data_IF_437759423054
#
_entry.id   IF_437759423054
#
_cell.length_a   1.000
_cell.length_b   1.000
_cell.length_c   1.000
_cell.angle_alpha   90.00
_cell.angle_beta   90.00
_cell.angle_gamma   90.00
#
_symmetry.space_group_name_H-M   'P 1'
#
loop_
_entity.id
_entity.type
_entity.pdbx_description
1 polymer ?
#
# COMPACT_ATOMS: atom_id res chain seq x y z
N UNK A 1 -2.21 3.24 29.73
CA UNK A 1 -1.50 2.03 28.68
C UNK A 1 -2.17 0.64 28.26
N UNK A 2 -2.07 0.31 27.04
CA UNK A 2 -2.97 -0.61 26.47
C UNK A 2 -2.10 -1.75 26.40
N UNK A 3 -2.71 -3.00 27.05
CA UNK A 3 -2.35 -4.43 27.02
C UNK A 3 -3.11 -4.77 25.68
N UNK A 4 -2.53 -5.75 24.75
CA UNK A 4 -2.91 -6.18 23.86
C UNK A 4 -2.59 -7.90 24.06
N UNK A 5 -3.26 -8.68 23.96
CA UNK A 5 -3.25 -9.95 23.58
C UNK A 5 -2.63 -10.74 22.64
N UNK A 6 -2.92 -9.88 21.35
CA UNK A 6 -2.37 -10.14 20.36
C UNK A 6 -1.74 -9.30 19.55
N UNK A 7 -0.50 -9.19 19.02
CA UNK A 7 0.06 -8.80 17.87
C UNK A 7 -1.45 -8.13 16.35
N UNK A 8 -2.68 -8.83 16.30
CA UNK A 8 -3.43 -8.48 15.95
C UNK A 8 -4.30 -7.45 16.16
N UNK A 9 -4.43 -7.40 17.37
CA UNK A 9 -5.39 -6.41 17.85
C UNK A 9 -4.68 -4.83 17.58
N UNK A 10 -3.39 -4.99 17.58
CA UNK A 10 -2.84 -3.58 17.39
C UNK A 10 -2.71 -3.06 16.03
N UNK A 11 -3.46 -3.73 14.65
CA UNK A 11 -3.83 -3.78 13.40
C UNK A 11 -4.78 -2.75 13.68
N UNK A 12 -4.58 -1.08 12.79
CA UNK A 12 -5.56 -0.42 12.69
C UNK A 12 -5.17 0.66 13.54
N UNK A 13 -5.99 1.81 13.56
CA UNK A 13 -5.66 2.77 14.36
C UNK A 13 -5.18 3.96 14.08
N UNK A 14 -4.60 3.80 12.83
CA UNK A 14 -3.18 3.97 12.57
C UNK A 14 -3.53 6.42 12.42
N UNK A 15 -2.52 6.74 12.56
CA UNK A 15 -2.55 8.28 13.24
C UNK A 15 -2.95 8.90 12.12
N UNK A 16 -3.58 10.22 12.00
CA UNK A 16 -3.72 11.45 10.84
C UNK A 16 -2.93 11.99 11.74
N UNK A 17 -1.93 12.82 10.80
CA UNK A 17 -0.93 13.87 11.35
C UNK A 17 -1.54 15.10 10.14
N UNK A 18 -1.14 16.31 11.08
CA UNK A 18 -0.85 17.26 10.06
C UNK A 18 0.29 17.44 9.11
N UNK A 19 0.63 18.19 8.17
CA UNK A 19 1.69 18.74 7.36
C UNK A 19 1.78 20.04 7.20
N UNK A 20 2.56 20.45 7.69
CA UNK A 20 3.09 21.90 8.49
C UNK A 20 3.87 22.64 7.20
N UNK A 21 5.12 22.08 6.92
CA UNK A 21 6.05 22.83 5.72
C UNK A 21 5.55 22.36 4.35
N UNK A 22 5.14 21.29 4.08
CA UNK A 22 5.22 21.14 2.73
C UNK A 22 3.42 21.72 2.85
N UNK A 23 2.29 21.40 3.18
CA UNK A 23 1.03 22.49 2.68
C UNK A 23 1.14 23.77 2.80
N UNK A 24 0.52 24.24 1.29
CA UNK A 24 0.08 25.28 0.77
C UNK A 24 -0.92 25.80 2.45
N UNK A 25 -0.55 27.02 2.86
CA UNK A 25 -0.72 28.03 4.15
C UNK A 25 -2.63 28.09 3.86
N UNK A 26 -3.24 27.93 3.03
CA UNK A 26 -4.46 28.47 2.87
C UNK A 26 -5.44 27.09 2.87
N UNK A 27 -4.89 25.74 3.04
CA UNK A 27 -5.52 24.63 3.41
C UNK A 27 -4.96 23.76 4.58
N UNK A 28 -5.57 23.17 4.85
CA UNK A 28 -5.73 22.01 5.72
C UNK A 28 -5.23 20.12 5.30
N UNK A 29 -3.35 20.52 5.50
CA UNK A 29 -3.88 19.37 4.78
C UNK A 29 -3.21 18.41 5.84
N UNK A 30 -3.72 16.83 5.57
CA UNK A 30 -3.41 15.87 6.88
C UNK A 30 -3.05 14.24 5.88
N UNK A 31 -1.93 13.73 6.74
CA UNK A 31 -1.61 12.33 6.05
C UNK A 31 -2.54 11.07 7.16
N UNK A 32 -2.81 10.71 6.72
CA UNK A 32 -2.76 9.00 7.82
C UNK A 32 -1.68 7.91 7.21
N UNK A 33 -1.21 7.70 8.30
CA UNK A 33 0.19 6.73 7.91
C UNK A 33 -0.07 5.56 8.40
N UNK A 34 -0.43 4.70 7.41
CA UNK A 34 -0.46 2.96 7.39
C UNK A 34 0.64 2.58 7.90
N UNK A 35 2.13 3.06 7.44
CA UNK A 35 3.05 2.72 8.28
C UNK A 35 3.17 2.01 9.82
N UNK A 36 1.82 2.65 10.59
CA UNK A 36 2.11 2.45 11.87
C UNK A 36 1.35 1.45 12.26
N UNK A 37 0.75 0.04 11.20
CA UNK A 37 0.55 -0.87 11.05
C UNK A 37 1.51 -1.88 11.64
N UNK A 38 1.32 -3.17 12.57
CA UNK A 38 2.52 -3.47 13.01
C UNK A 38 3.64 -4.21 12.07
N UNK A 39 3.11 -4.04 10.68
CA UNK A 39 4.12 -5.01 9.71
C UNK A 39 4.58 -3.63 8.71
N UNK A 40 4.27 -2.40 9.12
CA UNK A 40 4.15 -1.30 8.45
C UNK A 40 3.56 -0.84 7.70
N UNK A 41 2.40 -1.62 7.22
CA UNK A 41 2.02 -1.29 5.92
C UNK A 41 0.25 -1.97 6.23
N UNK A 42 -0.60 -1.19 5.17
CA UNK A 42 -2.15 -0.90 4.75
C UNK A 42 -2.38 -2.05 4.87
N UNK A 43 -1.66 -3.14 4.56
CA UNK A 43 -2.06 -4.75 3.67
C UNK A 43 -2.22 -5.42 5.31
N UNK A 44 -1.56 -5.25 6.33
CA UNK A 44 -1.88 -5.43 7.68
C UNK A 44 -3.11 -5.54 7.84
N UNK A 45 -4.02 -4.48 7.38
CA UNK A 45 -5.75 -4.37 7.72
C UNK A 45 -6.16 -5.76 6.53
N UNK A 46 -6.01 -5.90 5.44
CA UNK A 46 -6.52 -6.51 4.29
C UNK A 46 -6.29 -8.19 5.05
N UNK A 47 -4.97 -8.36 4.79
CA UNK A 47 -4.12 -9.87 5.50
C UNK A 47 -5.51 -10.38 6.74
N UNK A 48 -5.49 -9.61 7.56
CA UNK A 48 -6.09 -9.95 8.71
C UNK A 48 -8.21 -10.00 8.53
N UNK A 49 -8.54 -9.14 7.82
CA UNK A 49 -9.76 -9.15 7.04
C UNK A 49 -10.41 -10.61 6.82
N UNK A 50 -9.36 -11.18 5.88
CA UNK A 50 -9.78 -12.21 4.80
C UNK A 50 -9.37 -13.28 6.09
N UNK A 51 -8.32 -13.65 6.69
CA UNK A 51 -8.43 -14.53 7.36
C UNK A 51 -9.59 -14.73 8.14
N UNK A 52 -9.55 -13.72 9.11
CA UNK A 52 -10.57 -13.71 9.97
C UNK A 52 -12.44 -14.04 9.31
N UNK A 53 -12.54 -13.16 8.42
CA UNK A 53 -13.96 -13.82 7.50
C UNK A 53 -13.81 -14.94 6.95
N UNK A 54 -12.53 -15.65 6.21
CA UNK A 54 -12.62 -17.26 6.15
C UNK A 54 -13.03 -17.95 7.33
N UNK A 55 -12.42 -17.49 8.66
CA UNK A 55 -12.42 -18.42 9.91
C UNK A 55 -13.76 -18.41 9.87
N UNK A 56 -14.63 -17.27 9.77
CA UNK A 56 -15.75 -17.23 10.34
C UNK A 56 -17.47 -17.97 9.37
N UNK A 57 -17.11 -17.74 8.06
CA UNK A 57 -17.60 -18.80 7.57
C UNK A 57 -17.24 -19.79 6.79
N UNK A 58 -15.78 -19.92 7.79
CA UNK A 58 -15.02 -21.67 7.78
C UNK A 58 -14.78 -22.26 6.23
N UNK A 59 -14.22 -21.40 5.62
CA UNK A 59 -13.87 -21.90 4.52
C UNK A 59 -12.45 -21.75 4.28
N UNK A 60 -11.80 -21.00 5.55
CA UNK A 60 -10.68 -21.67 5.97
C UNK A 60 -10.67 -22.33 6.99
N UNK A 61 -10.01 -24.26 7.42
CA UNK A 61 -9.81 -24.70 7.75
C UNK A 61 -8.90 -24.54 9.19
N UNK A 62 -8.91 -24.84 10.84
CA UNK A 62 -7.76 -25.07 11.45
C UNK A 62 -6.45 -25.82 10.54
N UNK A 63 -5.68 -24.96 10.73
CA UNK A 63 -4.56 -26.03 10.25
C UNK A 63 -4.49 -26.04 8.89
N UNK A 64 -4.91 -25.27 8.03
CA UNK A 64 -5.10 -25.62 6.79
C UNK A 64 -3.98 -24.77 5.42
N UNK A 65 -3.26 -25.10 4.71
CA UNK A 65 -2.56 -23.91 4.35
C UNK A 65 -3.01 -22.80 3.48
N UNK A 66 -2.36 -21.45 4.01
CA UNK A 66 -3.33 -20.12 3.37
C UNK A 66 -2.00 -20.35 1.97
N UNK A 67 -2.74 -19.60 0.82
CA UNK A 67 -1.61 -19.16 -0.24
C UNK A 67 -2.41 -18.04 -1.00
N UNK A 68 -1.53 -17.02 -1.38
CA UNK A 68 -1.62 -15.93 -1.93
C UNK A 68 -0.11 -15.70 -3.03
N UNK A 69 -0.98 -15.28 -4.19
CA UNK A 69 0.14 -14.39 -5.33
C UNK A 69 0.49 -12.52 -5.04
N UNK A 70 1.39 -12.80 -4.54
CA UNK A 70 1.96 -11.24 -3.87
C UNK A 70 3.38 -11.09 -4.19
N UNK A 71 4.22 -9.63 -4.20
CA UNK A 71 5.45 -9.67 -4.33
C UNK A 71 5.40 -8.55 -3.22
N UNK A 72 4.65 -8.22 -2.14
CA UNK A 72 5.12 -6.84 -1.47
C UNK A 72 4.26 -7.15 -0.05
N UNK A 73 3.70 -6.20 0.46
CA UNK A 73 3.08 -6.06 1.57
C UNK A 73 2.05 -6.58 1.90
N UNK A 74 0.83 -7.39 1.35
CA UNK A 74 0.28 -8.67 1.71
C UNK A 74 0.63 -9.71 1.38
N UNK A 75 1.88 -10.20 1.16
CA UNK A 75 1.90 -11.61 1.50
C UNK A 75 3.31 -11.48 3.16
N UNK A 76 3.69 -9.97 2.97
CA UNK A 76 4.49 -10.04 5.21
C UNK A 76 2.98 -9.45 5.97
N UNK A 77 2.32 -8.77 5.60
CA UNK A 77 0.74 -8.83 6.19
C UNK A 77 0.20 -10.49 6.92
N UNK A 78 0.13 -10.96 5.60
CA UNK A 78 -0.16 -12.59 5.82
C UNK A 78 0.58 -13.20 6.70
N UNK A 79 1.83 -13.25 6.42
CA UNK A 79 2.74 -13.54 7.07
C UNK A 79 2.94 -13.73 8.64
N UNK A 80 2.45 -12.42 8.81
CA UNK A 80 2.30 -12.23 10.24
C UNK A 80 0.71 -12.84 10.57
N UNK A 81 -0.10 -12.61 10.24
CA UNK A 81 -1.39 -12.96 10.58
C UNK A 81 -1.54 -14.78 10.71
N UNK A 82 -0.87 -15.52 9.54
CA UNK A 82 -0.45 -16.90 9.72
C UNK A 82 0.16 -17.18 10.62
N UNK A 83 1.00 -16.58 11.25
CA UNK A 83 2.25 -17.00 12.24
C UNK A 83 1.57 -16.72 13.40
N UNK A 84 0.72 -15.55 13.67
CA UNK A 84 0.28 -15.76 14.79
C UNK A 84 -1.49 -16.51 15.00
N UNK A 85 -2.00 -16.93 14.47
CA UNK A 85 -2.97 -17.61 14.19
C UNK A 85 -2.51 -19.07 13.97
N UNK A 86 -1.52 -19.83 13.92
CA UNK A 86 -0.94 -20.88 13.41
C UNK A 86 -1.33 -21.74 11.91
N UNK A 87 -1.45 -20.90 10.98
CA UNK A 87 -1.79 -21.20 9.83
C UNK A 87 -0.54 -21.45 8.88
N UNK A 88 -0.41 -22.34 8.39
CA UNK A 88 1.08 -22.78 7.21
C UNK A 88 0.60 -21.24 6.01
N UNK A 89 1.70 -21.06 5.44
CA UNK A 89 1.57 -19.82 4.44
C UNK A 89 2.59 -20.52 3.37
N UNK A 90 2.18 -20.48 2.30
CA UNK A 90 2.64 -20.43 0.98
C UNK A 90 2.31 -18.87 0.37
N UNK A 91 3.63 -18.43 -0.42
CA UNK A 91 3.57 -16.94 -1.40
C UNK A 91 4.28 -17.59 -2.53
N UNK A 92 3.38 -16.93 -3.85
CA UNK A 92 3.68 -17.17 -5.21
C UNK A 92 4.99 -15.71 -5.36
N UNK A 93 5.47 -15.43 -5.79
CA UNK A 93 6.43 -14.15 -6.00
C UNK A 93 7.14 -14.53 -7.32
N UNK A 94 6.86 -13.48 -8.32
CA UNK A 94 8.33 -13.74 -9.62
C UNK A 94 9.55 -13.57 -9.12
N UNK A 95 10.57 -14.05 -9.66
CA UNK A 95 11.81 -13.68 -9.71
C UNK A 95 13.04 -12.54 -9.23
N UNK A 96 11.94 -11.50 -10.21
CA UNK A 96 12.68 -10.16 -10.38
C UNK A 96 12.48 -9.26 -8.91
N UNK A 97 11.35 -9.59 -8.13
CA UNK A 97 10.91 -8.64 -7.16
C UNK A 97 12.49 -8.61 -5.61
N UNK A 98 11.98 -7.98 -4.91
CA UNK A 98 12.68 -8.10 -3.70
C UNK A 98 13.13 -9.36 -3.06
N UNK A 99 14.25 -8.94 -2.57
CA UNK A 99 15.22 -10.19 -1.73
C UNK A 99 14.75 -9.85 -0.51
N UNK A 100 14.92 -8.64 0.14
CA UNK A 100 14.67 -8.20 1.41
C UNK A 100 13.23 -9.38 1.68
N UNK A 101 12.22 -8.44 0.88
CA UNK A 101 10.32 -8.81 1.04
C UNK A 101 10.74 -10.40 1.28
N UNK A 102 11.08 -11.48 0.31
CA UNK A 102 11.75 -12.65 0.37
C UNK A 102 12.30 -13.24 1.62
N UNK A 103 12.99 -12.27 2.45
CA UNK A 103 13.76 -13.08 3.55
C UNK A 103 12.67 -12.54 4.31
N UNK A 104 11.73 -11.32 4.72
CA UNK A 104 11.25 -11.07 5.56
C UNK A 104 9.79 -11.39 5.48
N UNK A 105 9.11 -12.56 4.84
CA UNK A 105 8.22 -13.37 4.51
C UNK A 105 8.51 -15.44 4.84
N UNK A 106 9.92 -14.88 4.53
CA UNK A 106 10.45 -16.71 5.12
C UNK A 106 10.83 -16.47 6.72
N UNK A 107 11.38 -15.36 6.66
CA UNK A 107 11.32 -15.15 8.69
C UNK A 107 10.46 -15.26 9.52
N UNK A 108 9.40 -14.81 8.66
CA UNK A 108 7.89 -14.83 9.71
C UNK A 108 7.06 -16.37 9.17
N UNK A 109 8.14 -17.50 8.47
CA UNK A 109 7.54 -18.57 8.74
C UNK A 109 6.84 -18.67 7.60
N UNK A 110 6.37 -17.98 6.43
CA UNK A 110 6.37 -18.60 5.09
C UNK A 110 7.20 -18.96 4.40
N UNK A 111 6.19 -20.19 3.00
CA UNK A 111 7.01 -20.30 2.12
C UNK A 111 7.22 -19.77 1.08
N UNK A 112 8.16 -19.35 0.37
CA UNK A 112 8.21 -18.48 -0.98
C UNK A 112 8.30 -19.26 -2.32
N UNK A 113 7.32 -19.94 -2.91
CA UNK A 113 7.70 -19.91 -4.29
C UNK A 113 8.03 -19.27 -5.28
N UNK A 114 8.93 -19.32 -6.23
CA UNK A 114 9.15 -18.55 -7.28
C UNK A 114 8.78 -18.56 -8.51
N UNK A 115 8.29 -17.23 -9.37
CA UNK A 115 7.51 -17.81 -10.44
C UNK A 115 8.73 -16.83 -11.15
N UNK A 116 8.65 -17.60 -12.79
CA UNK A 116 9.64 -16.92 -14.11
C UNK A 116 9.24 -15.91 -14.15
N UNK A 117 10.19 -14.80 -13.94
CA UNK A 117 10.37 -13.15 -15.10
C UNK A 117 9.13 -12.51 -15.76
N UNK A 118 9.27 -13.80 -17.04
CA UNK A 118 8.59 -13.35 -17.96
C UNK A 118 7.13 -13.25 -17.72
N UNK A 119 6.73 -14.09 -16.72
CA UNK A 119 4.91 -14.60 -16.60
C UNK A 119 4.69 -13.29 -15.71
N UNK A 120 5.27 -12.19 -15.12
CA UNK A 120 4.90 -10.89 -14.06
C UNK A 120 3.76 -11.25 -13.36
N UNK A 121 3.02 -10.90 -13.57
CA UNK A 121 1.94 -10.61 -11.99
C UNK A 121 1.28 -12.13 -12.28
N UNK A 122 0.43 -12.16 -13.55
CA UNK A 122 -0.56 -12.91 -13.77
C UNK A 122 -0.05 -14.69 -13.94
N UNK A 123 1.14 -14.36 -13.89
CA UNK A 123 2.28 -15.87 -13.94
C UNK A 123 2.21 -16.23 -12.19
N UNK A 124 2.44 -15.45 -11.31
CA UNK A 124 2.16 -15.55 -9.39
C UNK A 124 0.70 -15.73 -9.26
N UNK A 125 -0.30 -15.41 -10.29
CA UNK A 125 -1.59 -15.46 -9.96
C UNK A 125 -1.86 -17.09 -10.63
N UNK A 126 -1.57 -17.43 -11.36
CA UNK A 126 -1.84 -18.78 -12.16
C UNK A 126 -1.12 -19.84 -11.43
N UNK A 127 -0.14 -19.57 -10.55
CA UNK A 127 0.65 -20.95 -9.98
C UNK A 127 0.40 -20.33 -8.63
N UNK A 128 -0.60 -19.90 -8.14
CA UNK A 128 -1.09 -19.71 -6.84
C UNK A 128 -2.42 -20.46 -6.61
N UNK A 129 -3.29 -20.42 -7.62
CA UNK A 129 -4.08 -20.93 -8.30
C UNK A 129 -3.99 -22.22 -8.32
N UNK A 130 -3.25 -22.90 -9.63
CA UNK A 130 -2.69 -24.23 -10.02
C UNK A 130 -2.49 -25.01 -8.12
N UNK A 131 -1.77 -24.23 -7.22
CA UNK A 131 -1.32 -24.99 -5.84
C UNK A 131 -2.50 -25.23 -5.38
N UNK A 132 -3.50 -23.98 -5.27
CA UNK A 132 -4.23 -23.67 -4.25
C UNK A 132 -5.84 -25.18 -4.82
N UNK A 133 -5.55 -25.17 -6.20
CA UNK A 133 -6.81 -26.53 -6.57
C UNK A 133 -5.75 -27.56 -6.45
N UNK A 134 -4.82 -28.23 -6.92
CA UNK A 134 -4.00 -29.39 -6.33
C UNK A 134 -4.09 -29.78 -4.81
N UNK A 135 -3.99 -28.92 -4.10
CA UNK A 135 -3.93 -29.09 -2.88
C UNK A 135 -4.88 -29.21 -1.77
N UNK A 136 -5.85 -28.07 -1.95
CA UNK A 136 -6.62 -27.89 -1.37
C UNK A 136 -6.45 -26.84 -0.42
N UNK A 137 -5.71 -25.97 -0.46
CA UNK A 137 -5.64 -24.62 0.20
C UNK A 137 -6.56 -23.33 -0.09
N UNK A 138 -6.16 -22.70 0.63
CA UNK A 138 -7.34 -21.80 0.80
C UNK A 138 -6.82 -20.35 0.06
N UNK A 139 -6.97 -19.99 -1.06
CA UNK A 139 -6.29 -19.32 -1.89
C UNK A 139 -7.29 -17.23 -1.09
N UNK A 140 -6.58 -16.66 -0.85
CA UNK A 140 -6.77 -15.39 -0.24
C UNK A 140 -7.40 -14.48 -0.96
N UNK A 141 -7.33 -14.54 -2.23
CA UNK A 141 -7.89 -13.78 -3.83
C UNK A 141 -7.91 -12.10 -3.13
N UNK A 142 -6.71 -11.73 -3.25
CA UNK A 142 -6.55 -10.54 -2.39
C UNK A 142 -7.32 -9.16 -3.61
N UNK A 143 -7.24 -9.62 -4.81
CA UNK A 143 -8.10 -8.63 -6.02
C UNK A 143 -9.27 -8.77 -6.08
N UNK A 144 -10.44 -10.04 -5.38
CA UNK A 144 -11.36 -10.30 -5.82
C UNK A 144 -12.46 -10.08 -4.54
N UNK A 145 -11.82 -10.64 -3.24
CA UNK A 145 -12.45 -10.73 -2.45
C UNK A 145 -12.91 -9.67 -1.38
N UNK A 146 -14.11 -9.96 -1.16
CA UNK A 146 -14.80 -8.94 -0.40
C UNK A 146 -14.45 -8.30 1.16
N UNK A 147 -13.65 -9.07 1.46
CA UNK A 147 -13.46 -9.01 2.82
C UNK A 147 -12.62 -8.14 3.21
N UNK A 148 -11.34 -8.37 1.71
CA UNK A 148 -10.39 -6.39 1.82
C UNK A 148 -11.69 -5.46 1.90
N UNK A 149 -12.40 -4.86 1.33
CA UNK A 149 -12.81 -3.98 1.36
C UNK A 149 -13.87 -3.58 2.90
N UNK A 150 -14.58 -4.82 2.93
CA UNK A 150 -15.20 -4.54 4.51
C UNK A 150 -13.89 -4.67 5.48
N UNK A 151 -13.07 -5.15 5.75
CA UNK A 151 -12.15 -4.45 6.70
C UNK A 151 -11.65 -3.43 6.80
N UNK A 152 -11.69 -2.60 5.17
CA UNK A 152 -11.63 -0.76 5.37
C UNK A 152 -12.80 -0.26 5.67
N UNK A 153 -14.15 -0.68 5.36
CA UNK A 153 -15.54 -0.38 5.90
C UNK A 153 -15.22 0.02 7.38
N UNK A 154 -14.96 -1.18 8.02
CA UNK A 154 -15.10 -1.70 9.51
C UNK A 154 -14.38 -1.11 10.05
N UNK A 155 -13.26 -0.49 9.90
CA UNK A 155 -11.94 0.15 10.57
C UNK A 155 -11.45 1.64 9.79
N UNK A 156 -10.86 1.66 8.37
CA UNK A 156 -10.39 2.48 7.87
C UNK A 156 -11.20 4.14 7.85
N UNK A 157 -12.44 3.47 7.23
CA UNK A 157 -13.25 4.50 7.10
C UNK A 157 -13.70 5.39 8.28
N UNK A 158 -14.34 4.05 9.65
CA UNK A 158 -14.56 4.64 10.79
C UNK A 158 -13.50 5.39 11.57
N UNK A 159 -12.65 4.90 11.63
CA UNK A 159 -11.18 5.82 11.95
C UNK A 159 -11.05 7.34 11.28
N UNK A 160 -11.75 7.43 9.85
CA UNK A 160 -11.01 8.41 8.83
C UNK A 160 -12.38 9.45 9.68
N UNK A 161 -13.63 8.82 9.63
CA UNK A 161 -14.86 9.69 10.62
C UNK A 161 -14.81 9.90 11.60
N UNK A 162 -14.09 9.43 12.78
CA UNK A 162 -13.85 9.90 13.83
C UNK A 162 -12.85 10.66 14.09
N UNK A 163 -11.74 11.14 13.42
CA UNK A 163 -10.83 11.78 13.14
C UNK A 163 -10.68 13.24 12.93
N UNK A 164 -11.80 13.31 12.14
CA UNK A 164 -12.32 14.47 11.32
C UNK A 164 -13.88 14.90 12.11
N UNK A 165 -14.15 14.03 13.38
CA UNK A 165 -15.85 14.60 14.30
C UNK A 165 -15.89 15.93 14.11
N UNK A 166 -16.41 16.45 13.95
CA UNK A 166 -17.05 17.71 14.35
C UNK A 166 -16.09 18.97 12.96
N UNK A 167 -15.89 17.92 12.00
CA UNK A 167 -15.30 18.91 11.45
C UNK A 167 -15.75 18.49 9.61
N UNK A 168 -15.54 19.34 8.58
CA UNK A 168 -15.53 19.34 7.49
C UNK A 168 -14.29 18.18 6.60
N UNK A 169 -14.49 16.98 6.31
CA UNK A 169 -13.28 16.95 5.36
C UNK A 169 -13.76 16.80 3.83
N UNK A 170 -13.41 17.75 3.34
CA UNK A 170 -13.61 18.55 1.98
C UNK A 170 -12.85 17.55 0.90
N UNK A 171 -11.49 16.80 1.34
CA UNK A 171 -11.59 15.52 0.21
C UNK A 171 -10.43 14.54 0.83
N UNK A 172 -10.77 13.17 0.17
CA UNK A 172 -9.68 12.54 0.85
C UNK A 172 -8.98 11.63 -0.46
N UNK A 173 -7.99 11.80 -0.26
CA UNK A 173 -6.79 11.77 -1.62
C UNK A 173 -6.16 9.99 -1.52
N UNK A 174 -6.21 9.20 -2.51
CA UNK A 174 -5.84 7.82 -1.86
C UNK A 174 -5.53 7.53 -3.69
N UNK A 175 -4.39 5.96 -3.92
CA UNK A 175 -4.15 5.48 -4.75
C UNK A 175 -4.54 4.32 -4.55
N UNK A 176 -4.38 3.32 -5.25
CA UNK A 176 -5.36 1.78 -5.75
C UNK A 176 -4.15 0.43 -6.11
N UNK A 177 -4.10 -0.52 -5.40
CA UNK A 177 -3.38 -1.36 -5.53
C UNK A 177 -4.26 -2.68 -5.94
N UNK A 178 -4.67 -3.36 -4.78
CA UNK A 178 -6.04 -4.17 -4.85
C UNK A 178 -7.42 -3.73 -5.03
N UNK A 179 -7.42 -2.41 -4.68
CA UNK A 179 -8.57 -1.53 -4.82
C UNK A 179 -9.20 -1.30 -3.43
N UNK A 180 -9.29 -2.40 -2.45
CA UNK A 180 -9.44 -2.76 -1.45
C UNK A 180 -10.00 -1.57 -0.19
N UNK A 181 -8.91 -0.85 0.17
CA UNK A 181 -8.51 0.73 0.67
C UNK A 181 -9.72 1.67 -0.10
N UNK A 182 -9.56 1.58 -1.35
CA UNK A 182 -10.19 2.41 -2.18
C UNK A 182 -12.15 2.13 -2.47
N UNK A 183 -12.19 1.03 -2.67
CA UNK A 183 -13.50 0.63 -2.39
C UNK A 183 -14.55 0.56 -0.98
N UNK A 184 -13.50 0.27 -0.15
CA UNK A 184 -14.35 0.04 1.58
C UNK A 184 -14.14 1.46 1.73
N UNK A 185 -13.48 2.28 1.70
CA UNK A 185 -13.95 4.07 1.99
C UNK A 185 -14.34 4.70 1.76
N UNK A 186 -14.36 4.36 0.28
CA UNK A 186 -15.33 5.48 -0.47
C UNK A 186 -16.76 4.71 -0.87
N UNK A 187 -17.18 3.79 -0.23
CA UNK A 187 -18.57 3.56 0.11
C UNK A 187 -19.02 3.99 1.01
N UNK A 188 -18.60 3.81 2.15
CA UNK A 188 -18.57 4.55 3.47
C UNK A 188 -19.11 5.94 3.22
N UNK A 189 -17.99 6.56 3.23
CA UNK A 189 -17.69 8.06 3.05
C UNK A 189 -18.78 9.08 1.70
N UNK A 190 -19.48 8.20 0.46
CA UNK A 190 -20.21 8.45 -0.18
C UNK A 190 -21.87 8.40 0.60
N UNK A 191 -22.10 7.59 2.00
CA UNK A 191 -22.81 7.23 2.64
C UNK A 191 -23.21 8.64 3.78
N UNK A 192 -21.85 8.54 4.55
CA UNK A 192 -21.56 9.40 5.83
C UNK A 192 -21.15 10.42 5.98
N UNK A 193 -20.38 10.74 4.58
CA UNK A 193 -19.51 12.40 4.85
C UNK A 193 -19.60 12.83 2.90
N UNK A 194 -20.64 12.79 2.50
CA UNK A 194 -20.84 12.72 0.71
C UNK A 194 -20.64 13.93 0.44
N UNK A 195 -20.77 14.76 0.86
CA UNK A 195 -19.65 16.70 0.61
C UNK A 195 -18.23 16.13 0.32
N UNK A 196 -17.75 14.91 0.83
CA UNK A 196 -16.26 14.58 0.88
C UNK A 196 -15.86 14.17 -0.86
N UNK A 197 -14.96 14.66 -1.59
CA UNK A 197 -14.90 14.45 -2.81
C UNK A 197 -13.56 13.51 -2.86
N UNK A 198 -13.66 12.29 -3.63
CA UNK A 198 -12.99 11.47 -3.33
C UNK A 198 -11.66 11.09 -4.54
N UNK A 199 -10.68 11.61 -4.41
CA UNK A 199 -9.19 11.65 -5.53
C UNK A 199 -8.75 10.33 -5.36
N UNK A 200 -8.66 9.98 -6.61
CA UNK A 200 -7.44 8.84 -7.09
C UNK A 200 -6.32 9.22 -7.84
N UNK A 201 -5.22 8.46 -6.98
CA UNK A 201 -3.82 8.90 -8.17
C UNK A 201 -3.77 7.49 -8.27
N UNK A 202 -3.43 7.54 -9.83
CA UNK A 202 -2.43 6.34 -10.60
C UNK A 202 -1.30 6.44 -11.34
N UNK A 203 -0.15 5.98 -11.21
CA UNK A 203 1.18 5.97 -12.31
C UNK A 203 0.88 6.99 -13.32
N UNK A 204 1.20 7.76 -13.73
CA UNK A 204 1.44 8.50 -15.51
C UNK A 204 1.54 7.34 -16.12
N UNK A 205 2.95 6.63 -16.08
CA UNK A 205 3.38 5.28 -17.14
C UNK A 205 2.03 4.74 -17.08
N UNK A 206 1.24 3.86 -16.00
CA UNK A 206 0.08 3.16 -16.20
C UNK A 206 -1.35 3.89 -16.23
N UNK A 207 -1.65 4.99 -16.50
CA UNK A 207 -2.92 5.12 -16.51
C UNK A 207 -4.08 4.59 -16.89
N UNK A 208 -4.62 3.27 -16.28
CA UNK A 208 -5.46 2.26 -16.86
C UNK A 208 -6.86 3.23 -16.67
N UNK A 209 -6.97 3.59 -15.25
CA UNK A 209 -8.45 4.21 -15.25
C UNK A 209 -8.28 5.26 -15.61
N UNK A 210 -7.60 6.54 -15.71
CA UNK A 210 -7.83 7.88 -16.59
C UNK A 210 -8.33 6.95 -18.08
N UNK A 211 -7.35 6.51 -18.74
CA UNK A 211 -7.49 6.03 -20.27
C UNK A 211 -9.03 5.53 -20.56
N UNK A 212 -9.76 5.48 -19.78
CA UNK A 212 -10.91 4.59 -19.81
C UNK A 212 -10.92 3.09 -20.19
N UNK A 213 -9.67 2.49 -20.13
CA UNK A 213 -9.53 1.10 -20.56
C UNK A 213 -10.09 0.18 -19.56
N UNK A 214 -10.90 -1.31 -20.69
CA UNK A 214 -11.62 -1.85 -20.00
C UNK A 214 -10.88 -3.00 -19.63
N UNK A 215 -11.03 -4.01 -18.60
CA UNK A 215 -10.68 -5.16 -17.96
C UNK A 215 -10.97 -5.91 -18.50
N UNK A 216 -10.77 -6.90 -19.21
CA UNK A 216 -11.55 -8.61 -19.50
C UNK A 216 -11.09 -9.13 -18.13
N UNK A 217 -12.27 -9.88 -17.45
CA UNK A 217 -11.99 -10.77 -16.84
C UNK A 217 -12.85 -11.99 -17.03
N UNK A 218 -12.17 -12.82 -16.24
CA UNK A 218 -13.01 -14.44 -15.78
C UNK A 218 -13.89 -14.29 -15.14
N UNK A 219 -14.98 -15.66 -15.14
CA UNK A 219 -16.14 -15.70 -14.80
C UNK A 219 -16.15 -15.28 -12.81
N UNK A 220 -14.87 -16.26 -12.56
CA UNK A 220 -14.59 -15.54 -11.17
C UNK A 220 -14.22 -14.32 -10.72
N UNK A 221 -13.97 -13.04 -11.82
CA UNK A 221 -13.79 -12.28 -11.72
C UNK A 221 -12.22 -11.30 -11.22
N UNK A 222 -11.45 -12.49 -11.92
CA UNK A 222 -10.02 -12.47 -12.32
C UNK A 222 -9.85 -11.99 -13.36
N UNK A 223 -8.25 -11.10 -13.40
CA UNK A 223 -8.15 -10.65 -15.07
C UNK A 223 -7.98 -11.83 -15.97
N UNK A 224 -8.52 -11.56 -17.13
CA UNK A 224 -8.15 -12.44 -17.90
C UNK A 224 -7.19 -12.50 -18.83
N UNK A 225 -6.77 -11.17 -19.19
CA UNK A 225 -5.30 -10.72 -19.91
C UNK A 225 -4.74 -9.77 -19.50
N UNK A 226 -3.39 -9.40 -19.25
CA UNK A 226 -2.51 -7.80 -18.77
C UNK A 226 -3.98 -6.58 -19.60
N UNK A 227 -3.94 -5.51 -19.13
CA UNK A 227 -4.27 -4.20 -19.60
C UNK A 227 -3.59 -3.69 -20.68
N UNK A 228 -4.14 -2.85 -21.66
CA UNK A 228 -3.37 -2.52 -22.84
C UNK A 228 -2.32 -1.36 -22.43
N UNK A 229 -3.14 -0.07 -21.25
CA UNK A 229 -2.64 0.64 -21.15
C UNK A 229 -1.24 0.46 -19.53
N UNK A 230 -1.31 -0.69 -19.53
CA UNK A 230 -0.09 -0.93 -18.32
C UNK A 230 1.13 -0.97 -18.98
N UNK A 231 2.14 0.03 -18.52
CA UNK A 231 3.56 0.27 -18.65
C UNK A 231 4.11 -0.29 -17.07
N UNK A 232 5.26 -0.66 -16.95
CA UNK A 232 6.32 -0.75 -15.86
C UNK A 232 6.09 0.66 -15.33
N UNK A 233 6.42 0.76 -13.75
CA UNK A 233 6.41 2.03 -13.26
C UNK A 233 6.90 2.00 -11.80
N UNK A 234 7.53 2.88 -11.02
CA UNK A 234 8.27 2.55 -9.74
C UNK A 234 7.12 2.53 -8.47
N UNK A 235 5.89 2.61 -8.87
CA UNK A 235 5.21 3.07 -8.05
C UNK A 235 4.53 1.29 -7.15
N UNK A 236 5.61 0.45 -6.81
CA UNK A 236 5.13 -0.78 -5.91
C UNK A 236 4.19 -0.95 -5.28
N UNK A 237 3.39 -1.73 -5.58
CA UNK A 237 1.99 -2.34 -4.95
C UNK A 237 1.05 -0.91 -5.57
N UNK A 238 0.90 -0.66 -6.53
CA UNK A 238 0.06 -0.08 -7.11
C UNK A 238 -0.02 -0.14 -8.33
N UNK A 239 -1.46 -0.07 -8.76
CA UNK A 239 -1.43 -0.69 -10.59
C UNK A 239 -0.92 -2.16 -11.07
N UNK A 240 -1.59 -2.67 -10.41
CA UNK A 240 -0.37 -3.85 -11.33
C UNK A 240 -1.26 -3.95 -12.68
N UNK A 241 -0.32 -5.10 -13.92
CA UNK A 241 -0.20 -4.97 -14.66
C UNK A 241 -2.40 -5.20 -15.34
N UNK A 242 -2.95 -5.01 -14.78
CA UNK A 242 -4.43 -5.29 -14.89
C UNK A 242 -5.25 -4.17 -13.90
N UNK A 243 -6.49 -3.68 -14.27
CA UNK A 243 -7.65 -3.60 -13.19
C UNK A 243 -7.94 -4.51 -12.43
N UNK A 244 -7.30 -4.25 -11.06
CA UNK A 244 -8.60 -5.46 -10.25
C UNK A 244 -10.13 -5.14 -10.13
N UNK A 245 -10.47 -6.42 -9.80
CA UNK A 245 -11.80 -6.39 -9.74
C UNK A 245 -12.30 -5.39 -8.31
N UNK A 246 -12.20 -5.29 -7.40
CA UNK A 246 -12.35 -4.17 -6.67
C UNK A 246 -12.14 -2.73 -6.74
N UNK A 247 -10.84 -2.43 -7.50
CA UNK A 247 -10.69 -1.12 -8.21
C UNK A 247 -11.90 -1.01 -9.29
N UNK A 248 -12.14 -1.78 -9.90
CA UNK A 248 -13.27 -1.55 -11.51
C UNK A 248 -14.82 -1.39 -10.46
N UNK A 249 -15.05 -2.43 -9.08
CA UNK A 249 -16.47 -2.07 -8.85
C UNK A 249 -16.42 -0.70 -7.80
N UNK A 250 -15.03 -0.21 -6.94
CA UNK A 250 -15.08 1.26 -6.84
C UNK A 250 -15.10 2.69 -7.78
N UNK A 251 -15.08 2.09 -9.31
CA UNK A 251 -14.78 2.62 -10.37
C UNK A 251 -16.77 2.76 -10.62
N UNK A 252 -17.31 1.60 -10.97
CA UNK A 252 -18.82 1.73 -11.39
C UNK A 252 -19.73 1.89 -9.40
N UNK A 253 -19.14 2.64 -8.99
CA UNK A 253 -19.85 3.03 -7.72
C UNK A 253 -20.26 4.60 -7.80
N UNK A 254 -18.79 5.44 -9.49
CA UNK A 254 -19.51 7.10 -10.01
C UNK A 254 -19.23 7.97 -8.65
N UNK A 255 -18.67 7.75 -7.70
CA UNK A 255 -18.08 8.54 -6.47
C UNK A 255 -16.63 9.28 -6.21
N UNK A 256 -16.03 8.78 -7.47
CA UNK A 256 -14.55 9.45 -7.63
C UNK A 256 -14.79 10.68 -8.18
N UNK A 257 -14.33 11.94 -7.79
CA UNK A 257 -14.56 13.25 -8.39
C UNK A 257 -13.48 13.53 -9.45
N UNK A 258 -12.22 12.80 -9.23
CA UNK A 258 -11.15 13.28 -10.00
C UNK A 258 -10.34 12.31 -9.74
N UNK A 259 -9.62 12.10 -11.27
CA UNK A 259 -8.55 10.48 -11.40
C UNK A 259 -7.17 11.60 -11.99
N UNK A 260 -6.37 11.70 -11.20
CA UNK A 260 -4.84 12.24 -11.45
C UNK A 260 -4.00 11.63 -11.49
N UNK A 261 -3.02 11.48 -12.59
CA UNK A 261 -1.86 11.01 -12.93
C UNK A 261 -0.62 11.30 -12.39
N UNK A 262 0.22 10.60 -11.34
CA UNK A 262 1.19 11.17 -11.13
C UNK A 262 2.45 10.37 -11.73
N UNK A 263 3.73 11.10 -11.91
CA UNK A 263 5.41 10.60 -12.38
C UNK A 263 6.06 10.06 -11.90
N UNK A 264 6.50 9.21 -11.73
CA UNK A 264 7.54 8.52 -10.71
C UNK A 264 8.29 8.92 -9.87
N UNK A 265 9.46 10.27 -11.01
CA UNK A 265 10.29 10.92 -10.00
C UNK A 265 9.45 11.87 -9.02
N UNK A 266 8.35 12.87 -9.44
CA UNK A 266 7.06 13.17 -8.65
C UNK A 266 6.81 13.01 -7.30
N UNK A 267 6.54 11.37 -7.19
CA UNK A 267 6.32 10.82 -6.21
C UNK A 267 7.71 10.05 -5.29
N UNK A 268 8.91 9.84 -6.30
CA UNK A 268 9.80 9.45 -5.29
C UNK A 268 10.19 11.22 -4.57
N UNK A 269 10.29 12.27 -4.74
CA UNK A 269 10.67 13.49 -4.72
C UNK A 269 9.54 13.61 -3.45
N UNK A 270 8.18 13.87 -3.44
CA UNK A 270 7.54 13.85 -2.23
C UNK A 270 7.97 13.09 -0.88
N UNK A 271 8.01 11.89 -1.51
CA UNK A 271 8.45 10.45 -0.54
C UNK A 271 9.82 11.57 0.62
N UNK A 272 10.79 12.18 0.03
CA UNK A 272 11.93 12.33 0.30
C UNK A 272 11.70 13.73 0.82
N UNK A 273 10.83 14.57 0.67
CA UNK A 273 10.09 15.61 1.15
C UNK A 273 9.48 15.38 2.49
N UNK A 274 8.41 14.67 2.21
CA UNK A 274 7.89 14.17 3.53
C UNK A 274 8.86 13.68 4.72
N UNK A 275 10.01 12.69 4.62
CA UNK A 275 11.28 12.69 5.15
C UNK A 275 12.07 13.59 5.68
N UNK A 276 12.69 14.17 4.96
CA UNK A 276 13.40 15.17 5.26
C UNK A 276 13.10 16.79 5.59
N UNK A 277 11.53 17.25 5.69
CA UNK A 277 10.92 18.49 5.85
C UNK A 277 9.76 18.01 7.01
N UNK A 278 9.30 16.90 7.33
CA UNK A 278 8.05 16.26 7.61
C UNK A 278 8.25 15.46 9.07
N UNK A 279 9.75 15.01 8.66
CA UNK A 279 9.85 13.18 9.80
C UNK A 279 9.08 12.38 9.37
N UNK A 280 8.73 12.25 8.15
CA UNK A 280 7.20 11.35 7.76
C UNK A 280 8.33 10.46 6.93
N UNK A 281 8.56 9.28 7.26
CA UNK A 281 9.48 8.02 6.62
C UNK A 281 8.43 7.30 6.19
N UNK A 282 8.29 7.23 4.52
CA UNK A 282 7.28 6.69 3.75
C UNK A 282 7.68 6.11 2.29
N UNK A 283 7.01 5.08 2.11
CA UNK A 283 7.20 4.51 0.13
C UNK A 283 6.93 5.57 -0.67
N UNK A 284 7.12 5.25 -1.78
CA UNK A 284 6.81 5.76 -2.85
C UNK A 284 5.68 6.18 -3.69
N UNK A 285 4.53 5.33 -2.89
CA UNK A 285 3.65 5.24 -3.20
C UNK A 285 2.30 6.46 -2.25
N UNK A 286 3.43 6.96 -1.32
CA UNK A 286 3.08 7.58 -0.48
C UNK A 286 3.20 9.08 -0.87
N UNK A 287 4.65 9.18 -1.15
CA UNK A 287 5.07 10.09 -2.06
C UNK A 287 3.91 10.57 -3.50
N UNK A 288 3.24 9.69 -4.09
CA UNK A 288 2.72 9.56 -5.09
C UNK A 288 1.12 9.63 -4.36
N UNK A 289 0.65 9.73 -3.86
CA UNK A 289 -0.31 10.16 -3.24
C UNK A 289 -0.88 11.39 -2.58
N UNK A 290 0.47 12.23 -1.79
CA UNK A 290 1.07 13.67 -1.27
C UNK A 290 1.05 14.25 -2.32
N UNK A 291 1.77 13.69 -3.66
CA UNK A 291 1.72 14.71 -4.58
C UNK A 291 0.75 15.04 -5.39
N UNK A 292 -0.63 14.05 -5.18
CA UNK A 292 -2.25 14.09 -5.86
C UNK A 292 -2.88 15.47 -4.42
N UNK A 293 -2.51 14.71 -3.41
CA UNK A 293 -3.06 15.75 -2.64
C UNK A 293 -2.46 17.35 -2.82
N UNK A 294 -0.98 17.56 -3.31
CA UNK A 294 -0.95 19.19 -3.35
C UNK A 294 -1.27 19.41 -4.54
N UNK A 295 -1.52 18.85 -5.70
CA UNK A 295 -2.38 18.98 -7.03
C UNK A 295 -3.82 19.64 -6.60
N UNK A 296 -4.29 18.61 -5.59
CA UNK A 296 -5.54 19.37 -4.86
C UNK A 296 -5.89 20.75 -4.17
N UNK A 297 -4.82 20.74 -3.51
CA UNK A 297 -4.82 21.20 -2.25
C UNK A 297 -4.50 23.20 -3.19
N UNK A 298 -3.94 23.16 -4.42
CA UNK A 298 -3.01 24.56 -5.64
C UNK A 298 -5.03 24.96 -6.45
N UNK A 299 -6.11 23.92 -6.05
CA UNK A 299 -7.29 24.63 -6.64
C UNK A 299 -8.58 24.69 -5.46
N UNK A 300 -8.19 24.10 -4.04
CA UNK A 300 -8.89 23.71 -3.15
C UNK A 300 -8.94 24.92 -2.31
N UNK A 301 -10.55 25.40 -1.73
CA UNK A 301 -10.77 26.42 -1.28
C UNK A 301 -9.94 26.43 0.25
N UNK A 302 -10.02 27.97 0.29
CA UNK A 302 -8.94 28.51 2.12
C UNK A 302 -10.25 27.99 3.15
N UNK A 303 -9.25 27.50 3.75
CA UNK A 303 -9.54 26.33 4.97
C UNK A 303 -10.40 24.79 4.62
N UNK A 304 -9.84 24.33 3.72
CA UNK A 304 -10.63 23.11 2.90
C UNK A 304 -9.32 22.02 3.95
N UNK A 305 -9.79 20.96 4.15
CA UNK A 305 -9.88 19.85 4.89
C UNK A 305 -9.13 18.68 3.58
N UNK A 306 -8.18 17.96 3.60
CA UNK A 306 -7.46 17.53 2.38
C UNK A 306 -7.06 16.10 3.69
N UNK A 307 -7.17 15.00 3.37
CA UNK A 307 -6.80 13.99 4.09
C UNK A 307 -5.87 13.22 3.13
N UNK A 308 -4.80 12.66 2.91
CA UNK A 308 -4.48 11.87 2.06
C UNK A 308 -3.56 10.48 2.69
N UNK A 309 -4.30 9.54 1.73
CA UNK A 309 -3.65 8.14 2.30
C UNK A 309 -1.86 8.00 2.20
N UNK A 310 -1.06 7.58 3.18
CA UNK A 310 0.36 6.75 3.25
C UNK A 310 0.28 5.53 3.32
N UNK A 311 0.42 4.89 2.40
CA UNK A 311 0.30 3.22 2.40
C UNK A 311 1.60 2.51 3.30
N UNK A 312 2.82 3.01 3.56
CA UNK A 312 3.47 2.07 4.21
C UNK A 312 4.78 2.66 4.07
N UNK A 313 6.18 2.04 4.76
CA UNK A 313 7.06 2.28 5.67
C UNK A 313 8.28 2.62 4.06
N UNK A 314 9.04 3.17 4.58
CA UNK A 314 9.90 3.39 3.79
C UNK A 314 10.91 2.88 3.93
N UNK A 315 11.22 1.61 4.82
CA UNK A 315 12.35 0.78 4.82
C UNK A 315 12.60 -0.25 3.71
N UNK A 316 11.28 -0.48 3.04
CA UNK A 316 10.68 -1.37 1.66
C UNK A 316 11.28 -1.14 0.33
N UNK A 317 12.06 -0.09 0.66
CA UNK A 317 12.46 0.66 -0.71
C UNK A 317 13.91 0.91 -0.54
N UNK A 318 14.91 0.59 0.37
CA UNK A 318 16.42 0.82 0.10
C UNK A 318 17.12 0.34 -0.84
N UNK A 319 16.61 -0.84 -1.57
CA UNK A 319 17.59 -1.14 -2.65
C UNK A 319 16.71 -0.58 -4.00
N UNK A 320 16.05 0.61 -3.90
CA UNK A 320 14.96 0.91 -5.19
C UNK A 320 15.52 2.18 -5.31
N UNK A 321 15.25 2.97 -6.43
CA UNK A 321 16.08 4.18 -6.92
C UNK A 321 14.98 5.33 -5.82
N UNK A 322 14.28 5.27 -5.09
CA UNK A 322 14.01 6.30 -3.60
C UNK A 322 15.22 6.55 -3.04
N UNK A 323 16.47 5.48 -2.68
CA UNK A 323 17.36 5.57 -2.20
C UNK A 323 19.12 5.54 -2.99
N UNK A 324 18.76 5.66 -4.35
CA UNK A 324 20.15 5.90 -5.07
C UNK A 324 20.65 7.14 -4.80
N UNK A 325 20.54 7.95 -4.66
CA UNK A 325 21.43 9.20 -4.37
C UNK A 325 21.87 9.13 -2.98
N UNK A 326 21.44 8.13 -1.94
CA UNK A 326 21.78 8.55 -0.41
C UNK A 326 23.13 7.53 -0.46
N UNK A 327 23.95 7.64 -0.14
CA UNK A 327 25.33 6.98 0.29
C UNK A 327 25.42 6.14 1.62
N UNK A 328 26.03 5.09 1.34
CA UNK A 328 26.13 4.38 2.88
C UNK A 328 27.82 4.87 2.90
N UNK A 329 28.50 5.29 2.22
CA UNK A 329 29.75 5.71 2.74
C UNK A 329 29.44 7.38 3.35
N UNK A 330 30.36 7.59 4.18
CA UNK A 330 30.50 9.29 4.25
C UNK A 330 30.78 10.19 3.49
N UNK A 331 30.05 11.21 3.27
CA UNK A 331 29.76 12.42 2.60
C UNK A 331 31.22 13.06 2.79
N UNK A 332 31.61 13.87 1.85
CA UNK A 332 32.87 15.20 2.05
C UNK A 332 32.63 15.93 3.67
N UNK A 333 31.23 16.18 3.24
CA UNK A 333 30.55 17.21 4.86
C UNK A 333 31.11 16.23 6.24
N UNK A 334 30.55 15.12 6.14
CA UNK A 334 30.77 14.20 6.95
C UNK A 334 32.06 13.72 7.44
N UNK A 335 32.83 13.83 6.32
CA UNK A 335 34.42 13.73 6.40
C UNK A 335 35.40 14.60 7.06
N UNK A 336 34.47 15.98 6.98
CA UNK A 336 35.26 17.29 7.65
C UNK A 336 35.03 16.85 8.79
N UNK A 337 33.31 16.95 9.15
CA UNK A 337 32.76 17.02 10.60
C UNK A 337 33.83 15.66 11.69
N UNK A 338 33.97 14.34 10.88
CA UNK A 338 34.79 13.68 11.95
C UNK A 338 36.12 14.36 11.94
N UNK A 339 37.07 14.67 10.98
CA UNK A 339 37.97 15.57 11.31
C UNK A 339 38.67 16.62 12.01
N UNK A 340 37.08 17.61 12.52
CA UNK A 340 37.06 18.26 13.68
C UNK A 340 37.50 18.06 14.64
N UNK A 341 37.75 16.85 15.96
CA UNK A 341 38.14 16.48 16.52
C UNK A 341 39.02 15.44 16.35
N UNK A 342 40.15 15.40 17.60
CA UNK A 342 41.45 14.53 17.53
C UNK A 342 41.20 13.20 17.59
N UNK A 343 40.05 12.14 17.68
CA UNK A 343 40.09 11.38 18.31
C UNK A 343 39.12 10.53 17.11
N UNK A 344 39.22 9.44 16.83
CA UNK A 344 38.63 7.84 16.79
C UNK A 344 38.64 8.48 14.69
N UNK A 345 39.23 8.96 13.71
CA UNK A 345 38.58 8.73 12.21
C UNK A 345 38.97 7.76 11.58
N UNK A 346 37.76 7.45 10.85
CA UNK A 346 37.48 6.42 10.47
C UNK A 346 39.12 6.78 9.02
N UNK A 347 39.73 5.21 8.53
CA UNK A 347 40.61 5.37 7.28
C UNK A 347 39.80 5.77 6.08
N UNK A 348 40.13 6.94 5.22
CA UNK A 348 39.64 6.92 3.74
C UNK A 348 39.14 5.21 3.28
N UNK A 349 38.35 5.20 2.53
CA UNK A 349 37.99 3.91 1.88
C UNK A 349 39.30 4.16 1.28
N UNK A 350 39.63 2.36 0.89
CA UNK A 350 40.82 1.89 0.54
C UNK A 350 40.16 2.12 -1.58
N UNK A 351 40.80 2.58 -2.34
CA UNK A 351 40.91 2.79 -3.34
C UNK A 351 40.81 1.49 -3.97
#
# INVERSE_FOLDING_TARGET
MAKYASILETVGNTPVVRINRLAPEHVNLFVKIEAFNPLGSVKDRLALGVIEAAEKSGELKPGQTVIEATSGNTGIGLAMVCAAKGYPLVVTMAETFSVERRKLMRFLGAKVVLTPAANRGLGMVAKANELAARNGWFLTRQFENEANPDMHSRTTAREIINDFKGEKLDYWVTGFGTGGTLKGVARVLAKEMPDTKIVVCEPADAPMLTSGSKQERNPDGSPAAPNGAFKPHPMQGWSPDFIPKLTGDAVDMKVIERLLTIAGPEAMKCSKDLATKEGIFVGITAGATLAGALKVAADAPKGANILCMLPDTGERYLSTPLFADIPADMTGEEQEISRSTPGFHMPPPAA
#
